data_IF_723720920993
#
_entry.id   IF_723720920993
#
_cell.length_a   1.000
_cell.length_b   1.000
_cell.length_c   1.000
_cell.angle_alpha   90.00
_cell.angle_beta   90.00
_cell.angle_gamma   90.00
#
_symmetry.space_group_name_H-M   'P 1'
#
loop_
_entity.id
_entity.type
_entity.pdbx_description
1 polymer ?
#
# COMPACT_ATOMS: atom_id res chain seq x y z
N UNK A 1 24.36 19.02 -11.43
CA UNK A 1 23.60 18.53 -9.62
C UNK A 1 23.69 17.27 -10.13
N UNK A 2 24.34 16.49 -9.07
CA UNK A 2 24.22 14.77 -9.57
C UNK A 2 23.15 14.94 -8.08
N UNK A 3 22.04 13.93 -8.51
CA UNK A 3 20.78 13.82 -7.77
C UNK A 3 20.90 12.01 -7.16
N UNK A 4 21.33 12.25 -5.91
CA UNK A 4 21.79 10.98 -5.04
C UNK A 4 19.88 10.38 -4.39
N UNK A 5 19.34 9.36 -4.66
CA UNK A 5 18.29 8.81 -4.17
C UNK A 5 18.54 8.18 -2.48
N UNK A 6 17.62 7.83 -1.92
CA UNK A 6 17.49 7.09 -0.61
C UNK A 6 18.62 5.76 -0.57
N UNK A 7 18.45 5.45 -2.01
CA UNK A 7 19.10 3.75 -1.85
C UNK A 7 20.71 4.40 -2.00
N UNK A 8 20.91 5.32 -3.06
CA UNK A 8 22.17 5.64 -2.70
C UNK A 8 23.37 5.55 -1.43
N UNK A 9 22.46 6.38 -0.62
CA UNK A 9 23.29 6.38 0.99
C UNK A 9 22.97 5.52 1.17
N UNK A 10 22.49 4.19 1.02
CA UNK A 10 22.21 3.07 1.99
C UNK A 10 22.89 1.66 1.48
N UNK A 11 24.10 2.58 0.34
CA UNK A 11 25.48 1.54 0.36
C UNK A 11 26.06 1.65 0.75
N UNK A 12 27.00 0.42 1.02
CA UNK A 12 28.05 0.03 2.03
C UNK A 12 29.24 1.20 1.93
N UNK A 13 29.70 1.51 0.97
CA UNK A 13 30.63 2.73 0.88
C UNK A 13 30.38 4.42 1.48
N UNK A 14 28.96 4.71 1.58
CA UNK A 14 28.23 6.05 2.22
C UNK A 14 27.93 5.08 3.92
N UNK A 15 27.68 4.15 4.14
CA UNK A 15 27.60 3.23 5.84
C UNK A 15 29.00 3.37 5.88
N UNK A 16 30.30 2.90 5.60
CA UNK A 16 31.36 3.45 6.29
C UNK A 16 32.01 4.97 6.50
N UNK A 17 32.83 5.27 7.33
CA UNK A 17 32.95 6.53 7.95
C UNK A 17 34.14 6.84 6.76
N UNK A 18 34.04 7.95 5.25
CA UNK A 18 34.91 8.19 4.73
C UNK A 18 36.07 9.29 5.10
N UNK A 19 35.94 9.67 6.27
CA UNK A 19 37.43 10.57 6.72
C UNK A 19 36.74 10.71 8.56
N UNK A 20 37.97 10.41 8.89
CA UNK A 20 37.96 10.72 10.41
C UNK A 20 38.74 12.08 11.12
N UNK A 21 37.43 13.26 11.46
CA UNK A 21 38.73 14.08 11.83
C UNK A 21 38.60 14.48 13.57
N UNK A 22 40.08 14.66 13.64
CA UNK A 22 40.52 14.12 15.30
C UNK A 22 41.02 15.56 15.75
N UNK A 23 40.34 16.35 16.57
CA UNK A 23 41.01 17.83 16.81
C UNK A 23 41.11 18.66 16.17
N UNK A 24 41.03 18.66 14.67
CA UNK A 24 41.32 19.37 14.02
C UNK A 24 39.85 20.70 13.60
N UNK A 25 39.17 20.70 14.42
CA UNK A 25 38.32 21.68 14.01
C UNK A 25 38.50 22.77 14.74
N UNK A 26 38.00 23.96 14.21
CA UNK A 26 37.88 25.60 14.98
C UNK A 26 36.86 25.70 15.76
N UNK A 27 35.63 24.96 15.23
CA UNK A 27 34.56 25.38 16.64
C UNK A 27 33.67 23.95 16.06
N UNK A 28 33.12 23.59 17.34
CA UNK A 28 32.22 22.35 17.32
C UNK A 28 31.14 22.60 18.27
N UNK A 29 29.48 23.15 17.73
CA UNK A 29 28.46 23.08 18.58
C UNK A 29 28.21 21.66 18.50
N UNK A 30 27.60 21.12 20.05
CA UNK A 30 26.75 19.48 20.05
C UNK A 30 25.24 20.22 20.77
N UNK A 31 24.59 19.73 19.87
CA UNK A 31 22.59 19.86 20.52
C UNK A 31 22.21 18.71 20.37
N UNK A 32 21.55 18.37 21.18
CA UNK A 32 20.23 17.13 21.62
C UNK A 32 19.09 17.59 21.35
N UNK A 33 18.33 17.60 20.50
CA UNK A 33 17.03 17.95 20.56
C UNK A 33 15.99 17.04 20.53
N UNK A 34 15.55 17.06 22.03
CA UNK A 34 14.47 15.89 22.45
C UNK A 34 12.96 16.76 21.98
N UNK A 35 13.14 18.31 21.07
CA UNK A 35 11.61 17.93 20.60
C UNK A 35 11.43 16.83 19.92
N UNK A 36 12.52 16.54 18.91
CA UNK A 36 11.98 15.58 17.82
C UNK A 36 12.09 13.82 18.49
N UNK A 37 11.82 13.86 20.03
CA UNK A 37 11.71 12.52 20.18
C UNK A 37 9.93 11.89 20.32
N UNK A 38 9.75 11.01 19.81
CA UNK A 38 8.46 10.20 20.00
C UNK A 38 8.87 8.55 20.34
N UNK A 39 8.07 8.64 21.52
CA UNK A 39 8.33 6.95 22.37
C UNK A 39 6.91 6.61 22.60
N UNK A 40 5.94 6.81 21.83
CA UNK A 40 4.50 6.02 21.35
C UNK A 40 4.35 6.43 20.09
N UNK A 41 4.43 5.27 19.07
CA UNK A 41 3.96 5.42 17.57
C UNK A 41 2.86 4.75 18.18
N UNK A 42 1.81 5.40 17.18
CA UNK A 42 0.43 4.47 16.74
C UNK A 42 -0.06 5.18 15.39
N UNK A 43 -0.32 3.77 14.68
CA UNK A 43 -0.39 3.57 13.43
C UNK A 43 -1.71 3.16 13.25
N UNK A 44 -2.97 3.96 12.70
CA UNK A 44 -4.07 3.54 12.79
C UNK A 44 -4.80 3.60 10.84
N UNK A 45 -5.28 2.16 10.28
CA UNK A 45 -5.43 2.08 9.20
C UNK A 45 -6.48 1.13 9.26
N UNK A 46 -7.44 1.18 8.03
CA UNK A 46 -8.58 0.08 7.67
C UNK A 46 -7.63 -1.28 6.97
N UNK A 47 -7.90 -1.91 7.64
CA UNK A 47 -7.42 -3.36 6.70
C UNK A 47 -8.23 -3.36 6.02
N UNK A 48 -7.95 -4.19 4.72
CA UNK A 48 -9.11 -4.69 3.95
C UNK A 48 -8.40 -6.16 3.82
N UNK A 49 -9.53 -7.35 3.69
CA UNK A 49 -9.56 -8.31 3.65
C UNK A 49 -10.29 -8.68 2.20
N UNK A 50 -9.70 -10.17 1.92
CA UNK A 50 -10.44 -10.92 0.97
C UNK A 50 -11.25 -11.77 1.23
N UNK A 51 -12.65 -11.29 0.33
CA UNK A 51 -13.75 -12.34 0.56
C UNK A 51 -13.93 -13.27 0.23
N UNK A 52 -15.02 -14.57 0.31
CA UNK A 52 -14.78 -15.68 -0.35
C UNK A 52 -15.87 -15.09 -1.63
N UNK A 53 -15.74 -15.98 -2.54
CA UNK A 53 -17.20 -16.05 -3.83
C UNK A 53 -18.17 -15.84 -3.09
N UNK A 54 -18.99 -14.83 -3.91
CA UNK A 54 -20.18 -14.20 -4.15
C UNK A 54 -20.65 -14.09 -4.81
N UNK A 55 -22.13 -13.30 -4.91
CA UNK A 55 -22.75 -13.24 -5.95
C UNK A 55 -22.28 -11.06 -5.95
N UNK A 56 -21.80 -10.59 -6.77
CA UNK A 56 -21.02 -9.41 -7.36
C UNK A 56 -22.57 -8.32 -8.01
N UNK A 57 -22.88 -9.10 -8.81
CA UNK A 57 -24.10 -8.82 -9.69
C UNK A 57 -25.14 -9.24 -10.41
N UNK A 58 -26.28 -8.55 -10.65
CA UNK A 58 -26.92 -9.63 -11.00
C UNK A 58 -28.31 -8.80 -12.00
N UNK A 59 -28.62 -9.51 -13.30
CA UNK A 59 -29.52 -9.00 -14.03
C UNK A 59 -31.18 -9.04 -13.44
N UNK A 60 -31.88 -7.74 -13.37
CA UNK A 60 -33.27 -8.04 -12.79
C UNK A 60 -34.40 -8.09 -13.67
N UNK A 61 -33.97 -8.13 -15.03
CA UNK A 61 -34.07 -7.98 -15.68
C UNK A 61 -34.52 -9.54 -16.59
N UNK A 62 -35.66 -10.07 -17.83
CA UNK A 62 -35.85 -11.12 -18.25
C UNK A 62 -35.29 -10.86 -20.21
N UNK A 63 -34.32 -10.27 -20.51
CA UNK A 63 -35.01 -9.94 -21.61
C UNK A 63 -34.15 -11.18 -22.42
N UNK A 64 -34.70 -10.52 -24.22
CA UNK A 64 -35.06 -11.51 -25.05
C UNK A 64 -34.00 -10.94 -26.02
N UNK A 65 -32.70 -11.93 -26.39
CA UNK A 65 -31.63 -12.18 -27.22
C UNK A 65 -32.66 -12.63 -28.52
N UNK A 66 -33.07 -12.07 -29.83
CA UNK A 66 -33.09 -12.71 -31.42
C UNK A 66 -32.11 -14.22 -31.53
N UNK A 67 -32.57 -14.72 -32.29
CA UNK A 67 -31.35 -15.74 -33.19
C UNK A 67 -30.68 -14.84 -33.90
N UNK A 68 -29.00 -15.58 -33.65
CA UNK A 68 -27.92 -15.32 -33.84
C UNK A 68 -27.40 -13.50 -33.64
N UNK A 69 -28.28 -12.88 -32.86
CA UNK A 69 -27.51 -11.57 -32.13
C UNK A 69 -27.01 -12.05 -30.65
N UNK A 70 -26.20 -11.13 -30.61
CA UNK A 70 -25.74 -10.66 -29.13
C UNK A 70 -25.99 -9.57 -28.65
N UNK A 71 -26.26 -9.37 -27.67
CA UNK A 71 -26.43 -8.02 -26.31
C UNK A 71 -25.39 -8.47 -25.30
N UNK A 72 -25.04 -6.95 -24.78
CA UNK A 72 -24.32 -6.54 -23.85
C UNK A 72 -24.89 -6.43 -22.81
N UNK A 73 -24.06 -6.56 -21.30
CA UNK A 73 -24.56 -5.53 -20.26
C UNK A 73 -23.43 -5.53 -19.88
N UNK A 74 -23.40 -4.39 -18.43
CA UNK A 74 -22.05 -3.94 -18.11
C UNK A 74 -22.90 -3.91 -16.11
N UNK A 75 -22.25 -4.97 -15.65
CA UNK A 75 -22.49 -5.08 -13.96
C UNK A 75 -21.47 -4.45 -13.12
N UNK A 76 -21.85 -3.72 -12.40
CA UNK A 76 -21.09 -2.89 -11.59
C UNK A 76 -21.36 -3.74 -10.24
N UNK A 77 -19.40 -3.68 -9.42
CA UNK A 77 -19.42 -4.91 -8.57
C UNK A 77 -20.50 -4.17 -7.14
N UNK A 78 -21.29 -5.07 -6.66
CA UNK A 78 -21.71 -4.33 -5.26
C UNK A 78 -22.25 -5.79 -4.17
N UNK A 79 -22.12 -5.07 -3.01
CA UNK A 79 -22.24 -6.10 -1.42
C UNK A 79 -22.70 -5.06 -0.64
N UNK A 80 -24.45 -5.83 -0.53
CA UNK A 80 -25.15 -4.81 0.10
C UNK A 80 -25.48 -3.51 0.30
N UNK A 81 -25.23 -3.14 -1.01
CA UNK A 81 -25.66 -1.39 -1.75
C UNK A 81 -24.40 -0.71 -2.15
N UNK A 82 -23.41 -1.26 -1.54
CA UNK A 82 -21.64 -0.80 -1.34
C UNK A 82 -21.14 -0.92 -2.71
N UNK A 83 -20.49 -0.27 -3.53
CA UNK A 83 -19.53 -0.80 -4.32
C UNK A 83 -17.84 -1.40 -4.24
N UNK A 84 -17.75 -2.32 -4.78
CA UNK A 84 -16.78 -2.49 -4.01
C UNK A 84 -15.64 -3.19 -4.75
N UNK A 85 -13.90 -3.24 -4.44
CA UNK A 85 -12.97 -3.76 -5.13
C UNK A 85 -13.35 -5.38 -5.49
N UNK A 86 -12.86 -5.85 -6.94
CA UNK A 86 -12.99 -7.16 -7.18
C UNK A 86 -11.81 -7.63 -7.60
N UNK A 87 -11.51 -8.76 -6.56
CA UNK A 87 -10.54 -9.46 -7.04
C UNK A 87 -9.78 -10.22 -8.19
N UNK A 88 -11.01 -10.96 -8.08
CA UNK A 88 -11.38 -12.20 -9.23
C UNK A 88 -13.18 -12.06 -9.75
N UNK A 89 -13.43 -11.68 -10.62
CA UNK A 89 -14.15 -12.29 -11.09
C UNK A 89 -14.39 -13.66 -11.66
N UNK A 90 -15.05 -14.38 -11.58
CA UNK A 90 -15.40 -15.89 -11.50
C UNK A 90 -15.87 -15.79 -13.18
N UNK A 91 -15.58 -16.90 -14.25
CA UNK A 91 -16.23 -17.23 -15.15
C UNK A 91 -17.72 -17.59 -15.31
N UNK A 92 -18.34 -17.02 -16.23
CA UNK A 92 -19.79 -17.48 -15.41
C UNK A 92 -19.99 -19.24 -15.70
N UNK A 93 -20.64 -19.80 -14.89
CA UNK A 93 -21.02 -21.25 -15.42
C UNK A 93 -22.35 -21.57 -15.59
N UNK A 94 -22.20 -22.45 -16.77
CA UNK A 94 -23.99 -22.42 -17.46
C UNK A 94 -24.54 -23.23 -16.46
N UNK A 95 -25.91 -23.16 -15.98
CA UNK A 95 -27.00 -23.13 -15.09
C UNK A 95 -26.71 -22.57 -13.96
N UNK A 96 -25.47 -21.91 -13.14
CA UNK A 96 -24.81 -21.60 -11.89
C UNK A 96 -25.19 -20.22 -11.87
N UNK A 97 -24.81 -19.61 -13.34
CA UNK A 97 -24.74 -18.06 -13.03
C UNK A 97 -24.95 -17.25 -14.47
N UNK A 98 -25.93 -18.25 -15.63
CA UNK A 98 -26.36 -17.97 -16.24
C UNK A 98 -27.54 -19.21 -16.83
N UNK A 99 -28.91 -18.98 -16.84
CA UNK A 99 -30.10 -20.04 -17.92
C UNK A 99 -30.97 -19.17 -18.66
N UNK A 100 -31.26 -19.86 -19.55
CA UNK A 100 -31.97 -19.07 -20.84
C UNK A 100 -33.33 -20.10 -20.68
N UNK A 101 -34.52 -19.33 -21.64
CA UNK A 101 -35.35 -20.44 -22.00
C UNK A 101 -36.44 -19.65 -22.99
N UNK A 102 -36.87 -20.49 -23.41
CA UNK A 102 -38.04 -19.94 -24.83
C UNK A 102 -38.66 -19.13 -24.62
N UNK A 103 -39.60 -18.72 -23.26
CA UNK A 103 -40.39 -17.99 -22.95
C UNK A 103 -39.57 -17.40 -21.66
N UNK A 104 -40.13 -16.32 -21.16
CA UNK A 104 -39.52 -14.67 -20.15
C UNK A 104 -40.25 -15.41 -18.75
N UNK A 105 -41.26 -16.65 -18.87
CA UNK A 105 -41.87 -16.93 -17.64
C UNK A 105 -40.61 -18.54 -17.04
N UNK A 106 -39.90 -18.42 -17.70
CA UNK A 106 -39.01 -20.07 -17.91
C UNK A 106 -39.94 -21.02 -18.12
N UNK A 107 -40.87 -21.35 -18.26
CA UNK A 107 -42.00 -22.30 -18.36
C UNK A 107 -41.73 -22.71 -19.93
N UNK A 108 -40.80 -22.41 -21.03
CA UNK A 108 -40.47 -22.97 -21.71
C UNK A 108 -39.61 -24.04 -22.62
N UNK A 109 -39.17 -24.29 -23.62
CA UNK A 109 -37.66 -24.99 -23.64
C UNK A 109 -36.13 -24.21 -23.06
N UNK A 110 -36.00 -25.40 -22.27
CA UNK A 110 -34.54 -24.59 -21.86
C UNK A 110 -33.52 -24.19 -23.33
N UNK A 111 -33.26 -23.12 -23.45
CA UNK A 111 -32.46 -22.63 -24.00
C UNK A 111 -31.09 -22.52 -23.98
N UNK A 112 -30.69 -22.81 -22.67
CA UNK A 112 -29.34 -22.66 -22.07
C UNK A 112 -28.16 -22.58 -22.87
N UNK A 113 -27.91 -23.80 -23.53
CA UNK A 113 -27.08 -24.50 -24.49
C UNK A 113 -26.63 -23.67 -25.58
N UNK A 114 -27.66 -23.03 -25.73
CA UNK A 114 -27.53 -22.29 -27.27
C UNK A 114 -26.87 -20.97 -27.18
N UNK A 115 -26.85 -20.14 -25.36
CA UNK A 115 -26.19 -19.27 -25.10
C UNK A 115 -24.34 -19.35 -25.03
N UNK A 116 -23.90 -18.22 -25.80
CA UNK A 116 -22.64 -18.01 -25.19
C UNK A 116 -22.15 -16.94 -24.26
N UNK A 117 -21.70 -17.11 -23.61
CA UNK A 117 -21.59 -16.03 -22.38
C UNK A 117 -19.71 -15.07 -22.88
N UNK A 118 -19.42 -14.63 -23.03
CA UNK A 118 -18.02 -13.76 -23.42
C UNK A 118 -18.11 -12.71 -22.16
N UNK A 119 -16.92 -12.79 -21.74
CA UNK A 119 -16.92 -11.65 -20.23
C UNK A 119 -15.83 -11.22 -20.71
N UNK A 120 -15.35 -9.48 -20.30
CA UNK A 120 -14.42 -8.64 -19.72
C UNK A 120 -14.27 -8.07 -18.56
N UNK A 121 -13.39 -8.20 -17.59
CA UNK A 121 -13.38 -8.04 -16.74
C UNK A 121 -12.42 -6.69 -15.99
N UNK A 122 -12.78 -6.01 -15.01
CA UNK A 122 -12.78 -5.03 -14.39
C UNK A 122 -12.29 -4.95 -13.13
N UNK A 123 -11.98 -4.01 -12.28
CA UNK A 123 -11.57 -3.99 -11.33
C UNK A 123 -13.08 -4.23 -10.66
N UNK A 124 -13.94 -2.89 -11.23
CA UNK A 124 -15.04 -2.64 -10.14
C UNK A 124 -16.32 -2.96 -10.72
N UNK A 125 -15.90 -3.44 -12.71
CA UNK A 125 -17.21 -3.45 -13.02
C UNK A 125 -16.75 -4.82 -14.46
N UNK A 126 -17.98 -5.69 -15.12
CA UNK A 126 -17.38 -6.72 -15.75
C UNK A 126 -18.59 -6.28 -16.67
N UNK A 127 -18.30 -6.79 -18.36
CA UNK A 127 -18.64 -6.82 -19.20
C UNK A 127 -19.36 -7.97 -19.87
N UNK A 128 -20.73 -8.43 -19.93
CA UNK A 128 -20.73 -9.48 -19.94
C UNK A 128 -21.88 -9.46 -21.46
N UNK A 129 -21.39 -10.26 -22.72
CA UNK A 129 -21.67 -10.30 -23.73
C UNK A 129 -22.20 -11.72 -24.29
N UNK A 130 -23.47 -12.49 -24.31
CA UNK A 130 -24.41 -13.16 -24.95
C UNK A 130 -24.73 -13.16 -26.30
N UNK A 131 -24.38 -14.37 -26.82
CA UNK A 131 -24.48 -14.30 -28.15
C UNK A 131 -25.46 -15.82 -28.35
N UNK A 132 -26.67 -15.32 -28.79
CA UNK A 132 -27.73 -16.69 -28.86
C UNK A 132 -27.43 -17.39 -30.27
N UNK A 133 -26.83 -18.50 -30.52
CA UNK A 133 -26.60 -19.28 -31.51
C UNK A 133 -27.65 -20.16 -31.98
N UNK A 134 -28.74 -19.95 -31.59
CA UNK A 134 -29.75 -20.88 -31.16
C UNK A 134 -30.43 -20.59 -33.04
N UNK A 135 -31.62 -20.93 -33.16
CA UNK A 135 -32.38 -20.69 -34.39
C UNK A 135 -34.07 -19.74 -34.03
N UNK A 136 -33.77 -19.52 -32.33
CA UNK A 136 -35.46 -18.77 -32.40
C UNK A 136 -34.77 -18.07 -30.93
N UNK A 137 -35.63 -16.82 -30.81
CA UNK A 137 -35.13 -16.01 -29.68
C UNK A 137 -35.09 -16.78 -28.02
N UNK A 138 -33.70 -16.11 -27.26
CA UNK A 138 -33.81 -16.68 -25.98
C UNK A 138 -34.10 -15.88 -25.12
N UNK A 139 -34.76 -15.86 -24.62
CA UNK A 139 -35.12 -14.89 -23.25
C UNK A 139 -34.06 -15.52 -21.82
N UNK A 140 -33.62 -14.51 -21.34
CA UNK A 140 -32.18 -14.68 -20.50
C UNK A 140 -33.04 -14.79 -19.32
N UNK A 141 -33.24 -15.73 -18.64
CA UNK A 141 -34.43 -16.05 -16.83
C UNK A 141 -33.43 -16.13 -15.82
N UNK A 142 -32.01 -16.27 -16.26
CA UNK A 142 -30.72 -15.63 -15.06
C UNK A 142 -29.55 -15.25 -15.53
N UNK A 143 -28.65 -14.27 -14.73
CA UNK A 143 -27.72 -13.65 -15.33
C UNK A 143 -26.91 -13.22 -13.99
N UNK A 144 -25.83 -13.78 -13.62
CA UNK A 144 -25.33 -13.22 -12.64
C UNK A 144 -23.72 -13.29 -13.05
N UNK A 145 -22.77 -12.03 -11.98
CA UNK A 145 -21.72 -12.59 -12.05
C UNK A 145 -21.19 -12.08 -10.62
N UNK A 146 -20.13 -13.69 -10.88
CA UNK A 146 -19.36 -13.84 -9.32
C UNK A 146 -18.27 -13.54 -8.98
N UNK A 147 -17.42 -13.06 -8.08
CA UNK A 147 -16.10 -12.75 -7.60
C UNK A 147 -15.79 -13.16 -6.52
N UNK A 148 -14.85 -13.22 -6.04
CA UNK A 148 -13.90 -12.68 -4.53
C UNK A 148 -13.20 -11.23 -4.53
N UNK A 149 -13.86 -10.14 -3.78
CA UNK A 149 -13.55 -8.83 -3.29
C UNK A 149 -13.12 -8.38 -2.06
N UNK A 150 -12.31 -7.51 -2.23
CA UNK A 150 -12.11 -6.38 -0.80
C UNK A 150 -13.05 -6.10 -0.48
N UNK A 151 -13.30 -6.19 1.00
CA UNK A 151 -13.62 -5.65 2.17
C UNK A 151 -13.43 -4.80 2.85
N UNK A 152 -13.69 -3.50 3.36
CA UNK A 152 -12.96 -2.76 4.54
C UNK A 152 -13.43 -3.20 5.72
N UNK A 153 -12.21 -3.47 6.47
CA UNK A 153 -12.66 -3.94 8.01
C UNK A 153 -12.69 -2.33 9.04
N UNK A 154 -13.26 -2.49 9.93
CA UNK A 154 -13.31 -1.72 10.82
C UNK A 154 -11.49 -1.50 11.16
N UNK A 155 -12.13 0.33 11.12
CA UNK A 155 -10.31 0.86 11.77
C UNK A 155 -9.61 0.32 12.90
N UNK A 156 -8.05 -0.31 11.99
CA UNK A 156 -7.33 -0.74 13.50
C UNK A 156 -6.40 0.38 14.05
N UNK A 157 -6.15 0.37 15.34
CA UNK A 157 -4.72 1.17 15.48
C UNK A 157 -3.70 -0.01 16.01
N UNK A 158 -2.57 -0.25 15.52
CA UNK A 158 -0.99 -0.80 16.08
C UNK A 158 -0.69 0.33 16.74
N UNK A 159 0.04 0.28 18.02
CA UNK A 159 1.26 1.05 18.71
C UNK A 159 1.94 0.08 19.12
N UNK A 160 3.47 0.98 19.24
CA UNK A 160 4.32 0.40 19.83
C UNK A 160 4.74 1.41 20.98
N UNK A 161 5.54 1.11 21.71
CA UNK A 161 5.60 2.32 22.95
C UNK A 161 7.23 1.48 23.39
N UNK A 162 8.47 2.67 23.73
CA UNK A 162 9.70 2.71 24.80
C UNK A 162 9.41 3.29 26.10
N UNK A 163 8.87 2.29 27.22
CA UNK A 163 9.04 2.96 28.55
C UNK A 163 10.22 3.90 28.44
N UNK A 164 11.39 3.17 28.82
CA UNK A 164 12.65 3.80 28.75
C UNK A 164 12.88 5.37 28.78
N UNK A 165 12.59 5.65 27.03
CA UNK A 165 12.10 6.64 26.83
C UNK A 165 11.53 7.60 27.41
N UNK A 166 10.28 6.97 27.54
CA UNK A 166 9.11 7.86 28.29
C UNK A 166 9.57 8.07 29.84
N UNK A 167 10.06 7.56 30.61
CA UNK A 167 10.73 7.88 31.72
C UNK A 167 12.01 8.99 31.98
N UNK A 168 12.70 9.40 30.39
CA UNK A 168 13.30 10.24 30.52
C UNK A 168 12.91 11.50 29.87
N UNK A 169 12.35 11.25 28.83
CA UNK A 169 11.71 12.81 27.56
C UNK A 169 9.97 12.82 27.81
N UNK A 170 9.38 12.28 29.17
CA UNK A 170 7.97 12.16 29.04
C UNK A 170 7.63 11.29 27.96
N UNK A 171 6.10 11.09 27.99
CA UNK A 171 5.23 10.71 27.10
C UNK A 171 5.07 11.23 25.43
N UNK A 172 5.51 10.94 24.37
CA UNK A 172 5.26 11.90 23.52
C UNK A 172 4.83 10.52 22.17
N UNK A 173 3.46 11.55 21.80
CA UNK A 173 2.93 10.31 21.04
C UNK A 173 3.02 10.88 19.70
N UNK A 174 3.85 10.00 18.18
CA UNK A 174 2.82 10.31 17.02
C UNK A 174 2.69 9.49 16.66
N UNK A 175 1.39 10.55 15.99
CA UNK A 175 -0.21 9.35 15.05
C UNK A 175 0.51 9.85 13.90
N UNK A 176 0.22 7.93 13.01
CA UNK A 176 0.09 8.22 11.65
C UNK A 176 -1.23 7.87 11.30
N UNK A 177 -2.07 8.76 10.55
CA UNK A 177 -2.66 8.34 9.53
C UNK A 177 -2.60 6.97 8.05
N UNK A 178 -2.64 5.88 8.22
CA UNK A 178 -1.84 4.47 7.70
C UNK A 178 -2.90 4.30 6.40
N UNK A 179 -3.24 5.98 6.01
CA UNK A 179 -4.46 5.45 4.65
C UNK A 179 -4.07 4.79 3.58
N UNK A 180 -2.64 4.40 3.24
CA UNK A 180 -2.06 3.53 2.39
C UNK A 180 -1.55 1.85 3.43
N UNK A 181 -2.27 1.94 4.50
CA UNK A 181 -1.92 0.86 5.40
C UNK A 181 -2.94 -0.08 5.00
N UNK A 182 -2.56 -1.17 4.62
CA UNK A 182 -3.99 -2.51 4.49
C UNK A 182 -3.61 -3.47 5.41
N UNK A 183 -2.29 -3.96 5.68
CA UNK A 183 -2.13 -4.84 6.67
C UNK A 183 -1.92 -4.98 7.95
N UNK A 184 -2.26 -5.64 9.05
CA UNK A 184 -1.72 -5.53 10.56
C UNK A 184 0.09 -5.42 10.64
N UNK A 185 0.47 -6.29 9.86
CA UNK A 185 1.66 -6.31 9.86
C UNK A 185 2.52 -5.40 9.48
N UNK A 186 2.46 -5.24 8.49
CA UNK A 186 2.70 -3.57 7.83
C UNK A 186 2.53 -2.79 8.89
N UNK A 187 1.48 -2.02 9.16
CA UNK A 187 1.59 -1.20 10.55
C UNK A 187 2.24 -1.58 11.61
N UNK A 188 2.25 -2.82 11.88
CA UNK A 188 3.55 -3.29 13.07
C UNK A 188 4.64 -2.94 12.85
N UNK A 189 5.22 -3.04 11.54
CA UNK A 189 6.30 -2.85 11.22
C UNK A 189 7.10 -1.35 11.00
N UNK A 190 6.21 -0.76 10.81
CA UNK A 190 6.11 0.67 10.67
C UNK A 190 6.23 1.31 11.77
N UNK A 191 5.06 0.70 12.99
CA UNK A 191 5.35 1.57 14.45
C UNK A 191 6.72 0.89 14.92
N UNK A 192 7.13 -0.07 14.94
CA UNK A 192 8.67 -1.01 15.19
C UNK A 192 9.95 0.11 14.71
N UNK A 193 9.89 0.22 13.22
CA UNK A 193 10.76 1.32 12.74
C UNK A 193 10.90 2.64 13.50
N UNK A 194 9.81 3.34 13.26
CA UNK A 194 9.64 4.40 13.77
C UNK A 194 10.06 4.70 14.85
N UNK A 195 9.53 3.55 16.00
CA UNK A 195 10.16 3.94 17.51
C UNK A 195 11.66 3.55 17.68
N UNK A 196 12.40 2.83 16.93
CA UNK A 196 13.68 2.64 16.78
C UNK A 196 14.48 3.90 16.10
N UNK A 197 14.09 4.94 15.74
CA UNK A 197 14.26 6.27 14.91
C UNK A 197 14.13 7.07 15.76
N UNK A 198 13.18 7.11 16.76
CA UNK A 198 12.61 8.73 17.04
C UNK A 198 12.44 8.14 18.75
N UNK A 199 12.99 7.31 19.25
CA UNK A 199 12.44 6.71 20.58
C UNK A 199 13.78 8.01 21.64
N UNK A 200 14.68 8.10 20.57
CA UNK A 200 15.95 9.29 21.53
C UNK A 200 16.38 10.19 20.60
N UNK A 201 16.69 11.45 21.54
CA UNK A 201 17.10 12.44 21.07
C UNK A 201 18.27 12.27 20.10
N UNK A 202 17.99 12.75 18.84
CA UNK A 202 19.54 12.83 17.70
C UNK A 202 20.51 13.91 18.43
N UNK A 203 21.39 13.56 18.22
CA UNK A 203 22.61 14.25 18.23
C UNK A 203 22.86 15.53 16.97
N UNK A 204 22.75 16.84 16.56
CA UNK A 204 22.94 17.59 15.83
C UNK A 204 24.40 18.10 16.06
N UNK A 205 25.55 18.00 15.36
CA UNK A 205 26.69 18.29 15.32
C UNK A 205 26.94 19.38 14.52
N UNK A 206 27.41 20.54 14.45
CA UNK A 206 28.00 21.67 13.58
C UNK A 206 29.65 21.92 13.52
N UNK A 207 30.15 21.63 12.79
CA UNK A 207 31.37 21.77 12.99
C UNK A 207 32.07 22.52 11.99
N UNK A 208 33.05 23.20 12.46
CA UNK A 208 33.91 24.32 11.95
C UNK A 208 35.25 23.67 11.58
N UNK A 209 35.64 23.86 10.35
CA UNK A 209 36.79 23.40 9.93
C UNK A 209 37.81 24.61 9.56
N UNK A 210 39.21 24.74 9.71
CA UNK A 210 40.10 25.92 9.27
C UNK A 210 40.89 25.19 8.38
N UNK A 211 41.30 24.89 6.97
CA UNK A 211 42.26 24.72 6.11
C UNK A 211 43.77 25.06 6.82
N UNK A 212 44.20 24.16 7.88
CA UNK A 212 45.55 24.47 8.13
C UNK A 212 46.56 23.72 7.41
N UNK A 213 46.44 22.60 6.96
CA UNK A 213 46.91 21.69 6.16
C UNK A 213 46.26 20.99 4.68
N UNK A 214 47.10 20.54 3.84
CA UNK A 214 46.78 20.09 2.56
C UNK A 214 45.87 19.01 2.59
N UNK A 215 46.02 18.39 3.92
CA UNK A 215 45.35 16.83 3.88
C UNK A 215 43.91 16.70 4.62
N UNK A 216 43.69 17.95 5.24
CA UNK A 216 42.19 18.82 5.90
C UNK A 216 41.95 19.42 4.79
N UNK A 217 42.36 20.18 3.99
CA UNK A 217 41.76 20.82 2.47
C UNK A 217 41.47 19.85 1.75
N UNK A 218 41.98 18.75 1.53
CA UNK A 218 41.61 17.58 0.32
C UNK A 218 40.47 16.92 1.10
N UNK A 219 40.44 16.36 2.37
CA UNK A 219 39.15 15.92 2.71
C UNK A 219 37.71 17.06 2.81
N UNK A 220 38.13 18.20 3.02
CA UNK A 220 36.83 19.15 3.02
C UNK A 220 36.14 19.25 1.57
N UNK A 221 37.30 18.97 0.47
CA UNK A 221 36.93 19.61 -0.43
C UNK A 221 35.89 18.51 -1.01
N UNK A 222 36.91 17.07 -0.59
CA UNK A 222 35.87 15.87 -1.58
C UNK A 222 34.51 15.46 -1.20
N UNK A 223 34.36 15.98 -0.02
CA UNK A 223 33.12 15.77 0.85
C UNK A 223 31.55 16.19 0.02
N UNK A 224 31.29 15.28 0.09
CA UNK A 224 29.73 14.91 -0.58
C UNK A 224 28.62 15.20 0.91
N UNK A 225 27.48 15.76 0.61
CA UNK A 225 26.17 15.86 1.83
C UNK A 225 25.88 14.46 2.31
N UNK A 226 25.93 13.27 1.74
CA UNK A 226 25.29 12.01 1.99
C UNK A 226 26.80 11.15 2.45
N UNK A 227 28.14 11.91 2.70
CA UNK A 227 29.22 11.24 3.12
C UNK A 227 28.83 10.93 4.98
N UNK A 228 29.32 9.79 4.70
CA UNK A 228 29.42 9.47 6.98
C UNK A 228 31.17 9.88 6.96
N UNK A 229 31.15 10.99 8.12
CA UNK A 229 32.42 11.26 8.40
C UNK A 229 32.10 10.77 10.20
N UNK A 230 33.41 10.88 10.73
CA UNK A 230 34.03 10.47 11.95
C UNK A 230 34.23 11.44 12.82
N UNK A 231 33.74 12.24 13.49
CA UNK A 231 34.56 13.33 14.42
C UNK A 231 34.85 13.21 15.50
N UNK A 232 36.04 13.11 15.95
CA UNK A 232 36.83 12.99 17.37
C UNK A 232 37.13 13.93 18.10
N UNK A 233 36.39 14.75 19.27
CA UNK A 233 37.28 15.74 20.32
C UNK A 233 37.43 15.32 21.22
N UNK A 234 38.67 15.07 21.36
CA UNK A 234 38.89 14.58 22.99
C UNK A 234 38.73 15.37 24.04
N UNK A 235 38.99 16.63 24.17
CA UNK A 235 38.56 17.53 24.88
C UNK A 235 36.87 18.04 25.45
N UNK A 236 36.27 17.65 24.45
CA UNK A 236 34.68 17.85 24.38
C UNK A 236 34.39 16.31 25.05
N UNK A 237 34.75 15.26 24.81
CA UNK A 237 34.29 14.07 25.05
C UNK A 237 33.27 13.75 23.81
N UNK A 238 33.95 14.09 22.55
CA UNK A 238 32.89 14.30 21.52
C UNK A 238 33.43 13.25 20.44
N UNK A 239 32.60 11.61 20.58
CA UNK A 239 33.12 10.94 19.16
C UNK A 239 31.68 10.27 18.48
N UNK A 240 31.62 11.35 17.16
CA UNK A 240 30.16 10.58 16.46
C UNK A 240 30.42 10.46 14.98
#
# INVERSE_FOLDING_TARGET
>A
FVFEDRHHRSTATHQTSQATFTNTMSNITYSLNAKVVYNVIKATFTPWSLQAITELWRLQETPSIPAGETLTWWGNAEVSNESVFVDAWTTPVTTTDYTANSQADGLGTNMTASITVTTTKFAKTIKLALANGGTVPAFITLLKARGTYYDNQTKVTRKKEDSTSQTAYQKRTLELDGKYLTSADTAQGYCDYAIGKYKDPRAELTVTFQSQDAATLTQILTREISDRITIVNTKLGVNA
#
